data_IF_417825857312
#
_entry.id   IF_417825857312
#
_cell.length_a   1.000
_cell.length_b   1.000
_cell.length_c   1.000
_cell.angle_alpha   90.00
_cell.angle_beta   90.00
_cell.angle_gamma   90.00
#
_symmetry.space_group_name_H-M   'P 1'
#
loop_
_entity.id
_entity.type
_entity.pdbx_description
1 polymer ?
#
# COMPACT_ATOMS: atom_id res chain seq x y z
N UNK A 1 20.37 -2.51 33.24
CA UNK A 1 19.14 -1.63 33.09
C UNK A 1 18.23 -2.04 32.14
N UNK A 2 17.18 -1.75 31.82
CA UNK A 2 16.54 -2.03 30.49
C UNK A 2 16.33 -0.55 29.90
N UNK A 3 17.07 -0.73 28.64
CA UNK A 3 17.30 0.62 27.58
C UNK A 3 16.06 1.18 27.61
N UNK A 4 15.65 2.18 28.37
CA UNK A 4 14.48 3.06 27.63
C UNK A 4 14.30 3.61 26.10
N UNK A 5 13.51 2.45 25.90
CA UNK A 5 13.03 3.06 24.40
C UNK A 5 12.37 4.43 24.20
N UNK A 6 13.06 5.12 23.70
CA UNK A 6 12.73 6.92 23.70
C UNK A 6 12.13 7.10 22.52
N UNK A 7 10.51 7.24 21.94
CA UNK A 7 9.79 8.02 21.29
C UNK A 7 9.72 9.39 20.95
N UNK A 8 10.86 9.98 20.35
CA UNK A 8 10.35 11.23 20.36
C UNK A 8 11.22 12.47 19.15
N UNK A 9 11.93 11.88 17.83
CA UNK A 9 11.89 12.43 16.81
C UNK A 9 11.43 11.35 15.57
N UNK A 10 9.72 12.46 15.03
CA UNK A 10 9.82 11.76 14.04
C UNK A 10 11.00 11.31 13.24
N UNK A 11 11.37 10.33 12.54
CA UNK A 11 12.17 9.66 12.20
C UNK A 11 12.03 10.00 10.81
N UNK A 12 13.27 9.94 9.79
CA UNK A 12 13.33 10.02 8.16
C UNK A 12 11.96 9.13 7.30
N UNK A 13 11.54 7.60 8.21
CA UNK A 13 10.80 6.89 7.95
C UNK A 13 9.51 7.88 8.26
N UNK A 14 9.09 8.03 9.01
CA UNK A 14 7.90 8.72 9.11
C UNK A 14 7.57 9.87 8.36
N UNK A 15 8.20 10.78 8.20
CA UNK A 15 8.36 11.40 7.41
C UNK A 15 8.17 11.25 5.99
N UNK A 16 8.72 9.90 5.77
CA UNK A 16 8.67 9.59 4.71
C UNK A 16 7.26 8.80 3.90
N UNK A 17 6.32 7.88 5.02
CA UNK A 17 5.16 7.59 5.00
C UNK A 17 4.39 8.70 4.87
N UNK A 18 4.50 9.87 5.86
CA UNK A 18 3.75 11.11 6.18
C UNK A 18 3.44 11.39 4.47
N UNK A 19 4.99 11.69 4.06
CA UNK A 19 4.87 12.03 2.37
C UNK A 19 4.04 11.21 1.06
N UNK A 20 3.86 9.91 1.59
CA UNK A 20 2.91 8.92 0.52
C UNK A 20 2.02 9.39 0.97
N UNK A 21 1.30 9.44 2.42
CA UNK A 21 -0.32 9.79 2.98
C UNK A 21 -0.98 11.07 1.90
N UNK A 22 -0.08 12.07 2.08
CA UNK A 22 -0.23 12.91 1.45
C UNK A 22 -0.03 13.12 -0.14
N UNK A 23 0.55 12.51 -0.77
CA UNK A 23 0.39 12.58 -2.22
C UNK A 23 -0.99 11.51 -2.55
N UNK A 24 -1.24 10.44 -2.05
CA UNK A 24 -2.37 9.49 -2.03
C UNK A 24 -3.59 10.15 -2.20
N UNK A 25 -3.62 11.46 -1.23
CA UNK A 25 -5.08 12.62 -0.49
C UNK A 25 -4.96 13.05 -1.91
N UNK A 26 -3.89 14.04 -2.79
CA UNK A 26 -3.15 14.71 -3.45
C UNK A 26 -4.13 14.45 -4.21
N UNK A 27 -3.83 13.40 -4.67
CA UNK A 27 -4.02 12.26 -6.31
C UNK A 27 -5.69 12.07 -6.49
N UNK A 28 -6.20 11.75 -4.70
CA UNK A 28 -7.86 11.69 -5.03
C UNK A 28 -8.15 13.07 -4.61
N UNK A 29 -7.67 14.26 -4.70
CA UNK A 29 -8.65 15.42 -4.61
C UNK A 29 -8.61 15.77 -5.85
N UNK A 30 -7.53 15.69 -6.55
CA UNK A 30 -6.82 16.19 -8.07
C UNK A 30 -7.64 15.54 -9.00
N UNK A 31 -8.38 14.11 -9.00
CA UNK A 31 -9.06 13.59 -9.77
C UNK A 31 -10.39 13.73 -9.66
N UNK A 32 -10.63 13.90 -8.56
CA UNK A 32 -12.66 13.66 -8.08
C UNK A 32 -12.67 12.23 -7.42
N UNK A 33 -11.81 11.38 -7.32
CA UNK A 33 -11.66 9.66 -6.99
C UNK A 33 -11.28 9.68 -5.63
N UNK A 34 -11.86 8.61 -5.53
CA UNK A 34 -11.32 7.32 -4.38
C UNK A 34 -9.95 7.01 -4.97
N UNK A 35 -8.62 7.35 -3.91
CA UNK A 35 -7.68 6.04 -4.29
C UNK A 35 -7.41 5.14 -4.22
N UNK A 36 -7.12 4.02 -4.87
CA UNK A 36 -6.17 2.72 -4.63
C UNK A 36 -5.20 2.65 -4.50
N UNK A 37 -4.25 1.99 -4.19
CA UNK A 37 -3.03 1.72 -3.45
C UNK A 37 -2.68 0.41 -3.91
N UNK A 38 -1.66 0.15 -4.75
CA UNK A 38 -0.67 -1.27 -4.88
C UNK A 38 0.63 -0.90 -4.95
N UNK A 39 1.21 -2.24 -4.09
CA UNK A 39 3.00 -2.23 -3.77
C UNK A 39 2.96 -3.01 -4.76
N UNK A 40 3.85 -2.91 -5.47
CA UNK A 40 5.05 -3.67 -5.79
C UNK A 40 6.45 -4.37 -5.14
N UNK A 41 6.52 -5.48 -4.94
CA UNK A 41 7.86 -5.85 -4.07
C UNK A 41 8.77 -6.49 -5.14
N UNK A 42 9.67 -6.44 -4.55
CA UNK A 42 10.93 -6.83 -5.16
C UNK A 42 11.00 -8.32 -6.04
N UNK A 43 10.53 -9.35 -5.27
CA UNK A 43 10.02 -10.42 -5.36
C UNK A 43 8.72 -10.88 -6.63
N UNK A 44 8.54 -9.74 -7.00
CA UNK A 44 7.12 -9.57 -8.07
C UNK A 44 5.89 -9.58 -7.74
N UNK A 45 5.73 -9.62 -6.07
CA UNK A 45 4.24 -9.86 -5.06
C UNK A 45 3.56 -8.09 -5.66
N UNK A 46 2.33 -8.61 -5.80
CA UNK A 46 1.65 -7.10 -5.84
C UNK A 46 0.51 -6.88 -4.43
N UNK A 47 0.36 -6.21 -4.18
CA UNK A 47 -0.62 -6.17 -2.53
C UNK A 47 -1.33 -5.11 -3.12
N UNK A 48 -2.27 -4.83 -3.09
CA UNK A 48 -3.32 -4.09 -3.00
C UNK A 48 -3.65 -3.48 -1.35
N UNK A 49 -2.84 -2.18 -1.10
CA UNK A 49 -2.75 -1.49 0.35
C UNK A 49 -4.31 -1.09 0.99
N UNK A 50 -4.72 -1.38 2.19
CA UNK A 50 -5.47 -0.39 2.94
C UNK A 50 -4.82 0.38 3.64
N UNK A 51 -3.54 -0.06 4.17
CA UNK A 51 -3.31 0.86 5.02
C UNK A 51 -1.42 0.76 5.07
N UNK A 52 -0.41 1.80 4.90
CA UNK A 52 0.69 1.76 4.93
C UNK A 52 1.36 2.44 6.75
N UNK A 53 2.40 2.01 7.03
CA UNK A 53 2.48 2.50 8.30
C UNK A 53 4.52 2.54 8.58
N UNK A 54 4.50 3.61 9.16
CA UNK A 54 6.66 3.75 9.59
C UNK A 54 6.71 2.54 10.63
N UNK A 55 5.55 1.33 11.41
CA UNK A 55 5.94 1.05 12.55
C UNK A 55 6.68 -0.45 11.72
N UNK A 56 7.63 -1.11 12.22
CA UNK A 56 8.02 -0.52 13.85
C UNK A 56 9.25 0.13 14.09
N UNK A 57 9.42 0.66 12.35
CA UNK A 57 10.31 1.35 12.34
C UNK A 57 11.81 0.90 11.64
N UNK A 58 12.86 1.47 11.33
CA UNK A 58 14.20 1.32 11.19
C UNK A 58 14.61 0.47 9.86
N UNK A 59 14.12 1.07 8.64
CA UNK A 59 13.82 0.68 7.38
C UNK A 59 13.11 -0.23 6.55
N UNK A 60 12.40 -0.42 7.73
CA UNK A 60 11.21 -1.65 7.70
C UNK A 60 9.84 -0.60 7.33
N UNK A 61 8.70 -1.26 6.65
CA UNK A 61 7.40 -0.33 6.77
C UNK A 61 6.38 -1.55 7.05
N UNK A 62 5.11 -1.08 7.63
CA UNK A 62 4.31 -2.28 7.58
C UNK A 62 3.06 -2.07 6.55
N UNK A 63 2.47 -3.09 5.70
CA UNK A 63 1.32 -2.88 4.54
C UNK A 63 0.33 -3.72 5.71
N UNK A 64 -0.92 -3.01 5.47
CA UNK A 64 -2.04 -4.03 5.84
C UNK A 64 -3.24 -3.96 4.41
N UNK A 65 -2.65 -5.17 3.94
CA UNK A 65 -3.58 -5.38 2.62
C UNK A 65 -5.00 -5.60 2.95
N UNK A 66 -5.55 -5.15 1.97
CA UNK A 66 -7.35 -5.71 1.57
C UNK A 66 -7.40 -7.29 1.75
N UNK A 67 -7.84 -7.65 3.08
CA UNK A 67 -8.01 -9.01 3.04
C UNK A 67 -9.23 -9.54 2.04
N UNK A 68 -9.11 -10.98 1.85
CA UNK A 68 -10.11 -11.44 1.75
C UNK A 68 -10.76 -11.86 2.74
N UNK A 69 -12.23 -12.07 2.52
CA UNK A 69 -13.06 -12.03 3.86
C UNK A 69 -13.00 -13.19 4.77
N UNK A 70 -12.22 -12.78 6.49
CA UNK A 70 -12.01 -13.98 6.92
C UNK A 70 -10.85 -13.68 7.20
N UNK A 71 -9.70 -13.16 6.64
CA UNK A 71 -8.25 -13.60 6.81
C UNK A 71 -7.56 -11.82 6.61
N UNK A 72 -7.44 -11.74 7.94
CA UNK A 72 -6.77 -9.89 7.80
C UNK A 72 -5.39 -10.67 7.80
N UNK A 73 -4.28 -9.76 7.46
CA UNK A 73 -3.43 -9.80 7.10
C UNK A 73 -2.21 -8.47 7.17
N UNK A 74 -1.13 -8.73 7.99
CA UNK A 74 -0.20 -7.49 8.25
C UNK A 74 1.08 -8.05 7.46
N UNK A 75 1.96 -7.44 7.07
CA UNK A 75 3.31 -7.52 6.01
C UNK A 75 4.66 -6.68 6.43
N UNK A 76 5.18 -7.25 7.55
CA UNK A 76 6.32 -6.22 7.64
C UNK A 76 7.22 -6.37 6.13
N UNK A 77 8.12 -5.56 5.85
CA UNK A 77 8.73 -5.27 4.81
C UNK A 77 9.59 -4.43 4.61
N UNK A 78 10.87 -4.51 4.34
CA UNK A 78 11.46 -4.24 4.26
C UNK A 78 11.72 -2.63 3.12
N UNK A 79 11.67 -1.67 3.43
CA UNK A 79 12.31 -0.27 2.61
C UNK A 79 12.50 -0.66 1.35
N UNK A 80 13.85 -1.65 1.00
CA UNK A 80 14.49 -1.87 -0.15
C UNK A 80 14.06 -3.36 -0.90
N UNK A 81 13.21 -3.50 -0.58
CA UNK A 81 11.90 -4.19 -1.13
C UNK A 81 10.78 -3.82 -2.14
N UNK A 82 10.44 -2.79 -1.47
CA UNK A 82 9.57 -2.17 -2.45
C UNK A 82 9.83 -1.49 -3.58
N UNK A 83 9.19 -2.02 -4.62
CA UNK A 83 10.06 -1.78 -6.26
C UNK A 83 9.38 -0.55 -6.94
N UNK A 84 7.65 -0.86 -6.48
CA UNK A 84 6.90 0.40 -6.83
C UNK A 84 5.81 0.90 -6.23
N UNK A 85 5.13 2.06 -5.57
CA UNK A 85 3.86 2.39 -5.32
C UNK A 85 3.37 2.57 -6.08
N UNK A 86 2.37 2.41 -6.44
CA UNK A 86 0.96 2.64 -7.75
C UNK A 86 -0.19 3.48 -7.26
N UNK A 87 -0.54 4.84 -7.65
CA UNK A 87 -1.49 5.39 -6.75
C UNK A 87 -2.61 5.22 -8.32
N UNK A 88 -3.54 4.68 -8.06
CA UNK A 88 -4.62 4.81 -9.07
C UNK A 88 -6.15 4.98 -8.86
N UNK A 89 -7.06 5.48 -9.90
CA UNK A 89 -8.84 5.19 -8.94
C UNK A 89 -9.10 4.09 -8.89
N UNK A 90 -10.01 4.01 -7.59
CA UNK A 90 -10.07 3.00 -6.91
C UNK A 90 -11.34 2.75 -8.09
N UNK A 91 -11.32 1.33 -8.65
CA UNK A 91 -12.19 0.63 -9.88
C UNK A 91 -13.55 0.59 -8.42
N UNK A 92 -15.18 0.13 -9.28
CA UNK A 92 -16.03 0.10 -8.55
C UNK A 92 -15.53 -1.42 -8.57
N UNK A 93 -16.32 -2.22 -7.83
CA UNK A 93 -16.23 -3.84 -7.46
C UNK A 93 -17.08 -4.44 -8.74
N UNK A 94 -16.26 -4.79 -9.98
CA UNK A 94 -16.28 -5.34 -11.04
C UNK A 94 -16.82 -6.52 -10.83
N UNK A 95 -18.02 -7.10 -11.77
CA UNK A 95 -18.06 -8.47 -11.84
C UNK A 95 -17.02 -9.29 -12.39
N UNK A 96 -16.24 -9.94 -11.46
CA UNK A 96 -14.56 -10.67 -12.60
C UNK A 96 -15.54 -11.69 -13.32
N UNK A 97 -14.59 -11.01 -14.60
CA UNK A 97 -15.80 -11.83 -15.76
C UNK A 97 -14.18 -12.35 -16.88
N UNK A 98 -14.20 -13.32 -17.62
CA UNK A 98 -13.36 -13.29 -18.80
C UNK A 98 -14.22 -13.40 -20.11
N UNK A 99 -14.45 -12.31 -20.78
CA UNK A 99 -14.82 -12.60 -22.16
C UNK A 99 -14.06 -13.25 -23.37
N UNK A 100 -14.34 -14.28 -23.79
CA UNK A 100 -14.12 -14.77 -25.20
C UNK A 100 -14.40 -14.21 -26.20
N UNK A 101 -13.24 -14.12 -27.07
CA UNK A 101 -14.09 -12.99 -28.79
C UNK A 101 -14.99 -14.06 -28.93
N UNK A 102 -16.27 -13.20 -29.40
CA UNK A 102 -17.16 -13.75 -30.43
C UNK A 102 -16.84 -14.58 -31.56
N UNK A 103 -16.78 -15.75 -31.97
CA UNK A 103 -16.77 -16.38 -32.90
C UNK A 103 -16.85 -15.66 -34.27
N UNK A 104 -16.15 -15.02 -34.85
CA UNK A 104 -16.42 -14.60 -36.43
C UNK A 104 -16.52 -15.51 -37.09
N UNK A 105 -17.98 -15.81 -37.34
CA UNK A 105 -18.65 -16.69 -38.52
C UNK A 105 -18.13 -16.70 -39.71
#
# INVERSE_FOLDING_TARGET
MPDLWTPGMIGPLDDLVARIHRRIEAFAREHGVEAMVEAELSDGSLHRLRSISAEPGYGFVTFCPHAVEGEPQELIVPLGAIRQLTIEAAEPEHKVGFSLPADAK
#
